data_IF_599822048620
#
_entry.id   IF_599822048620
#
_cell.length_a   1.000
_cell.length_b   1.000
_cell.length_c   1.000
_cell.angle_alpha   90.00
_cell.angle_beta   90.00
_cell.angle_gamma   90.00
#
_symmetry.space_group_name_H-M   'P 1'
#
loop_
_entity.id
_entity.type
_entity.pdbx_description
1 polymer ?
#
# COMPACT_ATOMS: atom_id res chain seq x y z
N UNK A 1 -40.46 32.91 -41.91
CA UNK A 1 -41.29 31.75 -41.79
C UNK A 1 -40.40 30.46 -41.54
N UNK A 2 -40.06 29.97 -40.59
CA UNK A 2 -39.55 28.43 -40.36
C UNK A 2 -37.54 28.59 -40.52
N UNK A 3 -37.00 29.07 -39.50
CA UNK A 3 -35.60 28.89 -38.74
C UNK A 3 -35.43 27.24 -38.66
N UNK A 4 -34.69 26.30 -39.13
CA UNK A 4 -34.40 24.77 -39.45
C UNK A 4 -33.60 25.19 -38.17
N UNK A 5 -34.31 24.27 -36.98
CA UNK A 5 -33.60 24.03 -36.15
C UNK A 5 -32.54 23.31 -36.10
N UNK A 6 -31.39 23.43 -35.49
CA UNK A 6 -29.88 23.03 -35.23
C UNK A 6 -30.46 21.44 -34.50
N UNK A 7 -29.52 20.34 -35.11
CA UNK A 7 -29.17 19.32 -34.70
C UNK A 7 -28.38 19.27 -33.68
N UNK A 8 -27.93 19.66 -32.96
CA UNK A 8 -27.35 19.58 -31.66
C UNK A 8 -27.51 18.79 -30.66
N UNK A 9 -27.24 17.63 -30.66
CA UNK A 9 -26.72 16.40 -30.11
C UNK A 9 -25.96 17.24 -28.92
N UNK A 10 -26.43 17.63 -27.69
CA UNK A 10 -26.19 17.77 -26.91
C UNK A 10 -25.37 17.13 -25.84
N UNK A 11 -23.60 16.96 -26.12
CA UNK A 11 -23.25 16.16 -25.24
C UNK A 11 -23.00 15.82 -23.51
N UNK A 12 -23.81 14.80 -23.37
CA UNK A 12 -23.50 14.06 -22.17
C UNK A 12 -23.96 14.93 -20.74
N UNK A 13 -25.48 15.10 -20.95
CA UNK A 13 -25.77 15.50 -19.56
C UNK A 13 -25.44 14.52 -18.36
N UNK A 14 -24.70 15.22 -17.44
CA UNK A 14 -24.20 14.61 -16.27
C UNK A 14 -24.07 13.23 -16.36
N UNK A 15 -22.27 13.32 -16.34
CA UNK A 15 -21.68 11.80 -15.75
C UNK A 15 -22.34 12.15 -14.10
N UNK A 16 -23.45 11.25 -13.75
CA UNK A 16 -23.51 10.59 -12.10
C UNK A 16 -22.36 10.77 -11.56
N UNK A 17 -22.25 11.39 -10.45
CA UNK A 17 -21.34 10.88 -9.24
C UNK A 17 -20.88 9.66 -9.02
N UNK A 18 -19.80 8.87 -9.41
CA UNK A 18 -19.95 7.25 -8.89
C UNK A 18 -20.41 6.82 -7.19
N UNK A 19 -20.90 7.85 -6.59
CA UNK A 19 -21.43 7.66 -5.34
C UNK A 19 -22.95 7.30 -6.07
N UNK A 20 -23.60 7.42 -7.14
CA UNK A 20 -24.98 7.53 -7.09
C UNK A 20 -25.32 6.42 -8.34
N UNK A 21 -24.12 5.58 -8.35
CA UNK A 21 -24.19 4.43 -9.19
C UNK A 21 -24.32 3.16 -8.41
N UNK A 22 -25.22 2.34 -8.59
CA UNK A 22 -25.59 1.26 -7.53
C UNK A 22 -24.60 0.08 -8.28
N UNK A 23 -23.97 -0.18 -8.51
CA UNK A 23 -22.85 -1.06 -9.18
C UNK A 23 -21.41 -0.60 -8.45
N UNK A 24 -21.73 0.94 -8.69
CA UNK A 24 -20.04 1.24 -7.51
C UNK A 24 -20.58 1.56 -6.20
N UNK A 25 -21.49 1.88 -5.80
CA UNK A 25 -21.67 1.30 -4.27
C UNK A 25 -21.56 0.08 -3.89
N UNK A 26 -22.11 -0.97 -4.92
CA UNK A 26 -21.72 -2.16 -4.15
C UNK A 26 -20.70 -2.79 -4.09
N UNK A 27 -19.62 -2.21 -5.05
CA UNK A 27 -18.40 -2.65 -5.60
C UNK A 27 -17.10 -1.89 -4.82
N UNK A 28 -17.73 -1.01 -4.25
CA UNK A 28 -16.79 -0.29 -3.16
C UNK A 28 -17.75 -0.37 -1.66
N UNK A 29 -18.34 -0.82 -1.27
CA UNK A 29 -19.21 -1.19 0.09
C UNK A 29 -20.33 -2.47 0.36
N UNK A 30 -20.00 -3.18 -0.35
CA UNK A 30 -20.65 -4.82 -0.32
C UNK A 30 -19.93 -5.62 0.26
N UNK A 31 -18.93 -6.45 1.31
CA UNK A 31 -17.90 -7.19 1.02
C UNK A 31 -18.58 -8.61 0.51
N UNK A 32 -17.43 -9.50 -0.11
CA UNK A 32 -17.01 -10.37 -0.89
C UNK A 32 -17.83 -11.14 0.67
N UNK A 33 -18.96 -12.09 -0.15
CA UNK A 33 -20.03 -13.45 0.58
C UNK A 33 -18.61 -14.28 1.08
N UNK A 34 -18.34 -14.73 0.25
CA UNK A 34 -16.96 -16.38 -0.01
C UNK A 34 -15.80 -15.70 -0.35
N UNK A 35 -14.89 -15.73 0.72
CA UNK A 35 -13.17 -15.80 1.01
C UNK A 35 -12.66 -15.82 -0.20
N UNK A 36 -13.01 -16.95 -1.00
CA UNK A 36 -12.73 -17.49 -2.28
C UNK A 36 -12.33 -16.28 -3.48
N UNK A 37 -13.00 -15.41 -3.34
CA UNK A 37 -13.03 -14.52 -4.43
C UNK A 37 -12.12 -13.23 -3.50
N UNK A 38 -11.61 -13.40 -2.23
CA UNK A 38 -10.86 -12.34 -1.75
C UNK A 38 -8.80 -12.39 -1.92
N UNK A 39 -8.78 -11.55 -3.22
CA UNK A 39 -7.48 -11.67 -3.51
C UNK A 39 -6.48 -10.90 -1.95
N UNK A 40 -6.91 -10.56 -1.01
CA UNK A 40 -6.56 -9.93 0.33
C UNK A 40 -6.22 -11.14 1.23
N UNK A 41 -7.33 -11.97 1.37
CA UNK A 41 -7.34 -13.44 1.72
C UNK A 41 -6.19 -14.36 1.41
N UNK A 42 -6.36 -14.41 -0.12
CA UNK A 42 -5.00 -15.22 -0.52
C UNK A 42 -4.08 -14.90 -0.25
N UNK A 43 -3.08 -13.56 -0.08
CA UNK A 43 -2.23 -12.77 -0.42
C UNK A 43 -1.67 -12.87 1.64
N UNK A 44 -2.28 -13.03 2.16
CA UNK A 44 -2.84 -13.00 3.99
C UNK A 44 -2.02 -14.85 4.19
N UNK A 45 -2.83 -15.22 3.83
CA UNK A 45 -2.25 -17.06 3.51
C UNK A 45 -1.78 -18.03 2.84
N UNK A 46 -0.72 -16.71 2.46
CA UNK A 46 0.01 -17.44 1.62
C UNK A 46 1.23 -17.28 2.38
N UNK A 47 2.09 -18.79 2.23
CA UNK A 47 3.18 -18.89 3.03
C UNK A 47 4.32 -18.17 2.60
N UNK A 48 4.90 -17.91 3.61
CA UNK A 48 6.06 -17.32 4.05
C UNK A 48 7.60 -18.05 3.12
N UNK A 49 8.04 -17.20 2.09
CA UNK A 49 8.95 -18.30 1.47
C UNK A 49 10.64 -17.71 2.38
N UNK A 50 11.26 -19.28 1.68
CA UNK A 50 12.64 -19.37 2.36
C UNK A 50 14.24 -18.00 1.93
N UNK A 51 14.54 -17.67 2.91
CA UNK A 51 16.18 -16.44 2.53
C UNK A 51 16.93 -17.22 1.42
N UNK A 52 17.70 -16.99 0.04
CA UNK A 52 18.30 -17.43 -0.55
C UNK A 52 19.33 -17.73 0.36
N UNK A 53 20.18 -19.01 -0.16
CA UNK A 53 21.31 -18.94 0.94
C UNK A 53 22.59 -18.06 0.77
N UNK A 54 22.80 -17.61 -0.31
CA UNK A 54 23.95 -16.76 -0.52
C UNK A 54 23.32 -15.31 -0.55
N UNK A 55 24.14 -14.49 0.02
CA UNK A 55 23.70 -13.13 0.27
C UNK A 55 24.45 -12.49 -0.99
N UNK A 56 23.33 -11.36 -2.00
CA UNK A 56 23.86 -10.67 -3.31
C UNK A 56 24.79 -9.78 -2.61
N UNK A 57 25.86 -9.25 -3.45
CA UNK A 57 26.52 -8.21 -3.78
C UNK A 57 25.61 -6.96 -3.86
N UNK A 58 25.50 -6.28 -2.55
CA UNK A 58 25.02 -4.81 -2.68
C UNK A 58 25.59 -3.55 -2.66
N UNK A 59 25.02 -2.63 -3.40
CA UNK A 59 25.55 -1.42 -3.44
C UNK A 59 25.64 -0.79 -1.86
N UNK A 60 26.21 0.45 -1.69
CA UNK A 60 25.67 1.19 -0.10
C UNK A 60 24.46 1.65 0.41
N UNK A 61 24.23 1.36 1.46
CA UNK A 61 22.76 0.95 2.27
C UNK A 61 22.06 2.29 1.46
N UNK A 62 22.51 3.44 1.02
CA UNK A 62 21.88 4.64 0.60
C UNK A 62 21.79 4.47 -0.81
N UNK A 63 22.37 3.97 -1.55
CA UNK A 63 21.78 3.30 -2.80
C UNK A 63 20.92 2.42 -2.89
N UNK A 64 21.32 1.09 -2.35
CA UNK A 64 20.24 -0.01 -1.56
C UNK A 64 18.46 0.66 -1.53
N UNK A 65 18.42 1.61 -0.38
CA UNK A 65 17.16 2.09 0.43
C UNK A 65 17.01 3.04 -1.17
N UNK A 66 17.57 3.52 -1.79
CA UNK A 66 16.70 4.34 -3.27
C UNK A 66 16.01 2.91 -4.03
N UNK A 67 16.97 2.34 -4.39
CA UNK A 67 16.61 0.99 -5.06
C UNK A 67 15.19 0.40 -4.41
N UNK A 68 15.03 -0.21 -3.36
CA UNK A 68 13.76 -0.63 -2.31
C UNK A 68 13.01 0.64 -3.00
N UNK A 69 13.01 1.88 -2.46
CA UNK A 69 11.95 2.59 -2.57
C UNK A 69 11.59 3.02 -4.03
N UNK A 70 12.52 2.99 -5.07
CA UNK A 70 11.52 2.74 -6.34
C UNK A 70 11.27 1.71 -7.00
N UNK A 71 11.81 0.43 -6.10
CA UNK A 71 10.65 -0.95 -6.51
C UNK A 71 9.32 -1.35 -6.10
N UNK A 72 9.46 -0.56 -4.57
CA UNK A 72 7.79 -0.38 -3.68
C UNK A 72 6.90 0.57 -4.65
N UNK A 73 7.45 1.62 -5.46
CA UNK A 73 6.93 2.62 -6.07
C UNK A 73 6.34 2.23 -7.87
N UNK A 74 7.31 1.29 -8.25
CA UNK A 74 6.77 0.07 -9.57
C UNK A 74 5.63 -0.65 -8.96
N UNK A 75 5.52 -1.49 -7.98
CA UNK A 75 4.56 -2.15 -7.30
C UNK A 75 3.57 -1.87 -6.88
N UNK A 76 3.46 -0.16 -7.37
CA UNK A 76 2.17 0.33 -6.98
C UNK A 76 1.96 0.64 -5.44
N UNK A 77 3.32 1.21 -4.10
CA UNK A 77 3.53 2.37 -3.28
C UNK A 77 3.23 3.52 -3.60
N UNK A 78 2.74 4.32 -2.91
CA UNK A 78 2.67 5.85 -3.69
C UNK A 78 3.88 6.69 -2.49
N UNK A 79 3.86 6.70 -1.31
CA UNK A 79 5.46 7.07 -0.50
C UNK A 79 5.60 5.97 0.15
N UNK A 80 7.33 5.27 0.37
CA UNK A 80 7.60 5.09 0.81
C UNK A 80 9.03 5.11 2.00
N UNK A 81 8.92 4.70 3.21
CA UNK A 81 9.54 5.18 3.81
C UNK A 81 10.61 4.16 4.89
N UNK A 82 11.72 4.24 5.03
CA UNK A 82 12.69 3.84 5.75
C UNK A 82 12.90 3.63 6.69
N UNK A 83 13.26 2.93 7.78
CA UNK A 83 13.10 3.57 9.78
C UNK A 83 13.90 2.43 10.28
N UNK A 84 14.30 2.50 11.02
CA UNK A 84 15.08 1.57 12.26
C UNK A 84 13.96 1.66 12.67
N UNK A 85 14.22 -0.05 13.32
CA UNK A 85 13.37 -0.73 14.16
C UNK A 85 13.82 -0.96 15.17
N UNK A 86 12.86 -0.48 16.62
CA UNK A 86 13.62 -0.95 17.87
C UNK A 86 13.01 -2.42 17.93
N UNK A 87 14.24 -3.25 18.42
CA UNK A 87 14.18 -4.91 18.92
C UNK A 87 12.90 -5.17 18.75
N UNK A 88 12.32 -6.09 17.53
CA UNK A 88 11.68 -7.23 17.54
C UNK A 88 12.17 -8.34 17.79
N UNK A 89 11.30 -9.19 18.28
CA UNK A 89 11.63 -10.71 18.96
C UNK A 89 12.26 -11.51 17.76
N UNK A 90 12.85 -11.08 16.15
CA UNK A 90 13.52 -11.57 15.27
C UNK A 90 14.91 -11.11 15.43
N UNK A 91 14.98 -9.69 15.65
CA UNK A 91 16.13 -8.96 15.57
C UNK A 91 16.59 -8.19 14.36
N UNK A 92 15.39 -8.02 13.86
CA UNK A 92 15.26 -7.02 12.48
C UNK A 92 15.86 -5.38 12.40
N UNK A 93 17.04 -4.80 12.49
CA UNK A 93 16.82 -3.64 12.34
C UNK A 93 16.74 -2.57 11.39
N UNK A 94 15.72 -2.59 10.49
CA UNK A 94 15.09 -2.14 9.47
C UNK A 94 13.72 -2.39 8.99
N UNK A 95 12.75 -1.13 9.09
CA UNK A 95 11.23 -1.43 8.68
C UNK A 95 11.14 -0.33 7.23
N UNK A 96 10.67 -0.82 6.45
CA UNK A 96 9.65 -0.28 5.21
C UNK A 96 8.60 -0.50 5.05
N UNK A 97 7.83 0.58 5.18
CA UNK A 97 7.07 1.57 5.18
C UNK A 97 6.20 1.76 4.03
N UNK A 98 5.49 1.01 3.31
CA UNK A 98 4.58 1.25 2.03
C UNK A 98 3.53 2.25 2.09
N UNK A 99 3.44 3.59 1.64
CA UNK A 99 2.08 3.96 1.66
C UNK A 99 1.25 3.98 0.53
N UNK A 100 -0.44 3.82 0.47
CA UNK A 100 -0.40 3.81 -0.32
C UNK A 100 -1.97 4.60 -0.23
N UNK A 101 -2.41 5.82 -1.47
CA UNK A 101 -3.63 6.32 -1.85
C UNK A 101 -4.64 5.73 -1.55
N UNK A 102 -5.58 5.68 -0.77
CA UNK A 102 -6.70 5.09 -0.90
C UNK A 102 -8.09 6.53 -1.02
N UNK A 103 -8.61 6.62 -2.03
CA UNK A 103 -9.65 7.60 -2.06
C UNK A 103 -11.34 7.14 -1.43
N UNK A 104 -11.27 6.08 -1.11
CA UNK A 104 -11.99 5.57 -0.20
C UNK A 104 -11.30 4.75 1.27
N UNK A 105 -11.84 5.18 2.43
CA UNK A 105 -11.35 4.46 3.58
C UNK A 105 -11.90 3.36 3.47
N UNK A 106 -10.32 2.25 3.49
CA UNK A 106 -10.79 0.54 3.60
C UNK A 106 -11.16 0.61 5.19
N UNK A 107 -11.46 0.98 5.91
CA UNK A 107 -12.28 0.71 7.31
C UNK A 107 -13.38 0.74 7.60
N UNK A 108 -13.92 1.71 6.45
CA UNK A 108 -15.77 1.60 5.64
C UNK A 108 -16.14 1.22 4.73
N UNK A 109 -15.19 1.18 3.41
CA UNK A 109 -15.66 0.68 2.63
C UNK A 109 -15.23 -0.95 2.20
N UNK A 110 -16.10 -1.47 2.52
CA UNK A 110 -15.21 -3.14 2.61
C UNK A 110 -15.78 -4.14 1.74
N UNK A 111 -16.53 -3.46 0.53
CA UNK A 111 -16.28 -4.16 -0.42
C UNK A 111 -14.71 -4.05 -1.66
N UNK A 112 -14.77 -4.87 -2.78
CA UNK A 112 -13.71 -5.21 -3.65
C UNK A 112 -13.22 -4.00 -3.93
N UNK A 113 -13.81 -2.85 -4.30
CA UNK A 113 -13.19 -1.92 -4.41
C UNK A 113 -12.96 -0.71 -3.08
N UNK A 114 -13.54 -1.04 -2.37
CA UNK A 114 -13.29 -0.25 -1.45
C UNK A 114 -11.77 -0.74 -0.25
N UNK A 115 -11.07 -2.26 -0.73
CA UNK A 115 -10.34 -2.60 -0.15
C UNK A 115 -9.06 -2.43 -0.79
N UNK A 116 -9.15 -2.10 -2.70
CA UNK A 116 -8.28 -1.86 -3.10
C UNK A 116 -6.83 -1.08 -2.75
N UNK A 117 -6.84 -0.16 -1.71
CA UNK A 117 -5.34 0.18 -1.20
C UNK A 117 -5.06 -0.72 -0.33
N UNK A 118 -5.93 -1.65 0.55
CA UNK A 118 -5.28 -2.33 1.25
C UNK A 118 -4.36 -3.96 0.15
N UNK A 119 -5.38 -4.25 -1.15
CA UNK A 119 -4.50 -5.31 -1.97
C UNK A 119 -3.08 -4.60 -2.52
N UNK A 120 -3.40 -3.48 -2.99
CA UNK A 120 -2.23 -2.52 -3.40
C UNK A 120 -0.87 -3.09 -2.21
N UNK A 121 -1.32 -2.56 -1.24
CA UNK A 121 -0.38 -2.33 -0.07
C UNK A 121 0.10 -4.05 -0.04
N UNK A 122 -0.33 -5.15 0.05
CA UNK A 122 -0.19 -6.23 0.53
C UNK A 122 0.61 -6.54 -1.04
N UNK A 123 0.17 -6.54 -1.68
CA UNK A 123 1.02 -7.38 -3.12
C UNK A 123 2.47 -6.18 -3.55
N UNK A 124 2.32 -4.95 -3.03
CA UNK A 124 4.08 -4.37 -3.31
C UNK A 124 4.77 -4.88 -1.85
N UNK A 125 4.07 -4.96 -0.40
CA UNK A 125 4.90 -5.43 0.50
C UNK A 125 5.25 -7.06 0.40
N UNK A 126 4.18 -8.00 0.22
CA UNK A 126 4.66 -9.30 -0.11
C UNK A 126 5.93 -9.77 -1.30
N UNK A 127 5.71 -8.84 -2.39
CA UNK A 127 6.69 -8.97 -3.20
C UNK A 127 7.59 -8.71 -3.15
N UNK A 128 7.86 -7.17 -2.51
CA UNK A 128 9.33 -6.68 -2.41
C UNK A 128 9.57 -7.74 -1.09
N UNK A 129 9.33 -8.34 -0.27
CA UNK A 129 9.88 -9.08 0.48
C UNK A 129 10.26 -9.91 0.14
N UNK A 130 9.78 -11.00 -0.62
CA UNK A 130 10.11 -11.81 -1.66
C UNK A 130 11.68 -11.58 -2.19
N UNK A 131 11.44 -10.55 -3.04
CA UNK A 131 12.62 -9.82 -3.84
C UNK A 131 14.04 -9.72 -2.78
N UNK A 132 13.76 -8.96 -1.63
CA UNK A 132 14.89 -9.06 -0.14
C UNK A 132 15.51 -10.57 0.32
N UNK A 133 14.51 -11.55 0.36
CA UNK A 133 15.03 -13.16 0.79
C UNK A 133 15.48 -13.59 -0.57
N UNK A 134 15.46 -13.25 -2.10
CA UNK A 134 15.79 -13.31 -2.51
C UNK A 134 17.36 -13.11 -2.92
N UNK A 135 17.82 -12.14 -2.19
CA UNK A 135 19.18 -11.01 -2.16
C UNK A 135 19.91 -12.05 -1.05
N UNK A 136 19.03 -12.84 -0.26
CA UNK A 136 19.32 -13.66 1.01
C UNK A 136 19.54 -12.81 2.24
N UNK A 137 18.47 -12.05 2.30
CA UNK A 137 17.96 -11.26 3.33
C UNK A 137 16.97 -10.97 4.04
N UNK A 138 16.76 -11.50 5.43
CA UNK A 138 15.27 -11.80 5.90
C UNK A 138 14.57 -10.57 5.88
N UNK A 139 13.14 -10.88 5.42
CA UNK A 139 12.15 -9.93 5.24
C UNK A 139 10.96 -10.70 4.94
N UNK A 140 9.75 -9.76 6.24
CA UNK A 140 8.61 -10.47 6.44
C UNK A 140 7.78 -9.35 6.32
N UNK A 141 6.33 -9.28 5.77
CA UNK A 141 5.38 -8.20 6.28
C UNK A 141 5.15 -8.58 7.79
N UNK A 142 4.61 -7.44 9.03
CA UNK A 142 4.62 -7.38 10.45
C UNK A 142 3.56 -6.83 10.74
N UNK A 143 2.52 -7.40 10.76
CA UNK A 143 0.62 -7.06 10.79
C UNK A 143 0.66 -6.62 12.10
N UNK A 144 1.70 -6.88 12.82
CA UNK A 144 1.59 -6.40 14.50
C UNK A 144 2.19 -5.48 15.19
N UNK A 145 2.83 -4.72 14.09
CA UNK A 145 3.41 -2.85 13.68
C UNK A 145 2.67 -2.28 13.68
N UNK A 146 3.14 -1.08 14.95
CA UNK A 146 1.97 0.32 14.17
C UNK A 146 2.94 1.09 13.50
N UNK A 147 2.60 0.12 12.20
CA UNK A 147 2.86 1.01 10.50
C UNK A 147 2.71 2.47 11.12
N UNK A 148 1.48 2.96 11.27
CA UNK A 148 1.31 4.52 10.98
C UNK A 148 2.13 5.32 12.08
N UNK A 149 2.52 4.48 13.31
CA UNK A 149 4.20 5.29 13.98
C UNK A 149 4.97 5.08 13.17
N UNK A 150 5.28 3.61 12.53
CA UNK A 150 6.51 3.57 11.95
C UNK A 150 6.45 4.67 10.17
N UNK A 151 5.64 4.73 9.71
CA UNK A 151 5.35 5.60 8.64
C UNK A 151 5.94 7.37 9.34
N UNK A 152 5.34 7.81 10.57
CA UNK A 152 5.82 8.73 10.86
C UNK A 152 7.03 8.91 10.92
N UNK A 153 8.03 7.85 11.94
CA UNK A 153 9.05 7.63 11.71
C UNK A 153 9.73 7.56 10.79
N UNK A 154 9.74 6.97 9.64
CA UNK A 154 10.07 7.35 8.58
C UNK A 154 9.86 8.26 7.85
N UNK A 155 9.43 9.57 8.39
CA UNK A 155 9.23 10.97 7.79
C UNK A 155 7.59 10.67 6.75
N UNK A 156 7.16 9.91 6.56
CA UNK A 156 6.16 9.87 5.64
C UNK A 156 4.74 10.91 5.94
N UNK A 157 4.95 11.62 7.13
CA UNK A 157 4.02 12.25 7.57
C UNK A 157 4.07 12.41 9.02
N UNK A 158 2.53 13.19 9.40
CA UNK A 158 2.28 13.28 11.15
C UNK A 158 1.34 12.18 11.36
N UNK A 159 1.00 11.89 12.58
CA UNK A 159 -0.54 11.15 13.22
C UNK A 159 -1.27 12.27 13.57
N UNK A 160 -2.61 12.48 13.32
CA UNK A 160 -3.40 13.05 13.87
C UNK A 160 -3.62 12.87 15.21
N UNK A 161 -4.71 13.38 15.94
CA UNK A 161 -5.16 13.38 17.52
C UNK A 161 -5.78 11.49 17.55
N UNK A 162 -6.26 10.71 16.14
CA UNK A 162 -6.72 9.29 16.35
C UNK A 162 -5.70 8.77 16.16
N UNK A 163 -4.29 8.96 16.14
CA UNK A 163 -3.23 7.88 15.64
C UNK A 163 -3.07 7.59 13.88
N UNK A 164 -4.35 8.29 12.74
CA UNK A 164 -3.98 8.26 11.29
C UNK A 164 -2.90 9.03 11.16
N UNK A 165 -2.36 8.29 10.22
CA UNK A 165 -1.26 9.53 9.45
C UNK A 165 -1.68 10.48 8.74
N UNK A 166 -1.20 11.66 8.56
CA UNK A 166 -1.43 12.54 7.71
C UNK A 166 -0.37 12.67 6.79
N UNK A 167 -0.63 12.70 5.52
CA UNK A 167 0.61 12.78 4.71
C UNK A 167 0.40 14.31 4.19
N UNK A 168 1.67 14.95 3.71
CA UNK A 168 1.76 15.76 2.85
C UNK A 168 0.92 16.20 1.87
N UNK A 169 0.84 15.45 1.20
CA UNK A 169 0.04 14.94 -0.31
C UNK A 169 -1.23 14.27 -0.79
N UNK A 170 -1.43 13.89 0.44
CA UNK A 170 -2.96 13.20 0.44
C UNK A 170 -3.60 13.12 1.67
N UNK A 171 -2.88 13.99 2.40
CA UNK A 171 -3.99 14.09 3.95
C UNK A 171 -3.99 12.61 4.40
N UNK A 172 -5.27 12.65 4.76
CA UNK A 172 -5.71 11.22 5.47
C UNK A 172 -6.39 10.13 4.61
N UNK A 173 -6.31 10.54 3.26
CA UNK A 173 -6.63 9.79 2.51
C UNK A 173 -5.66 9.09 1.39
N UNK A 174 -4.86 7.93 2.56
CA UNK A 174 -4.03 6.67 2.89
C UNK A 174 -4.39 5.51 3.36
N UNK A 175 -4.19 4.47 2.70
CA UNK A 175 -3.80 3.41 3.81
C UNK A 175 -2.36 3.19 4.12
N UNK A 176 -1.98 2.96 5.20
CA UNK A 176 -0.04 2.54 5.75
C UNK A 176 -0.49 1.13 5.49
N UNK A 177 0.26 0.19 4.68
CA UNK A 177 0.68 -1.25 4.36
C UNK A 177 1.17 -2.14 5.73
N UNK A 178 1.03 -3.04 5.91
CA UNK A 178 1.93 -3.56 6.95
C UNK A 178 3.29 -3.48 6.31
N UNK A 179 3.99 -3.24 7.84
CA UNK A 179 5.45 -2.98 7.20
C UNK A 179 6.50 -4.57 7.30
N UNK A 180 7.26 -4.34 5.84
CA UNK A 180 8.45 -5.37 6.13
C UNK A 180 9.27 -4.68 7.29
N UNK A 181 9.63 -5.66 8.20
CA UNK A 181 11.38 -5.93 8.69
C UNK A 181 12.11 -6.60 8.16
N UNK A 182 13.22 -6.23 8.11
CA UNK A 182 14.35 -6.44 7.05
C UNK A 182 15.53 -6.43 7.96
N UNK A 183 16.44 -7.56 7.44
CA UNK A 183 18.14 -7.05 7.49
C UNK A 183 18.83 -6.67 6.89
N UNK A 184 18.34 -6.43 5.47
CA UNK A 184 18.75 -6.08 4.69
C UNK A 184 19.89 -4.43 5.27
N UNK A 185 20.58 -3.82 5.01
CA UNK A 185 21.54 -2.79 5.20
C UNK A 185 20.65 -1.53 4.37
N UNK A 186 19.83 -0.85 4.82
CA UNK A 186 19.55 0.29 4.24
C UNK A 186 19.75 1.73 5.38
N UNK A 187 19.85 2.75 4.38
CA UNK A 187 19.87 4.14 4.88
C UNK A 187 18.41 4.29 5.01
N UNK A 188 18.43 5.20 6.27
CA UNK A 188 17.50 5.84 6.68
C UNK A 188 16.98 6.94 6.05
N UNK A 189 15.63 7.42 6.30
CA UNK A 189 15.19 8.36 5.85
C UNK A 189 14.95 9.64 6.30
#
# INVERSE_FOLDING_TARGET
MALRAGWLKRPWRGAARRSDDPYWDSFINTPPTDQANSVLELIRNAPEGNVFPTKAELHTPEVTARHVKEMARYLGADLVGVTTLDADDAGHPFAIVCVVRADDDPRQARGIGGQVPVQNGLFATFVLSAWIRELGFRASPAPGLDAPRLAAAAKLGTLDGTGRLVTAEYGTRVHVADVIRTDLPLATT
#
